data_IF_767885644297
#
_entry.id   IF_767885644297
#
_cell.length_a   1.000
_cell.length_b   1.000
_cell.length_c   1.000
_cell.angle_alpha   90.00
_cell.angle_beta   90.00
_cell.angle_gamma   90.00
#
_symmetry.space_group_name_H-M   'P 1'
#
loop_
_entity.id
_entity.type
_entity.pdbx_description
1 polymer ?
#
# COMPACT_ATOMS: atom_id res chain seq x y z
N UNK A 1 -6.33 14.76 -15.73
CA UNK A 1 -5.32 14.63 -15.27
C UNK A 1 -5.28 13.34 -14.21
N UNK A 2 -4.40 12.55 -14.60
CA UNK A 2 -4.33 11.14 -13.73
C UNK A 2 -3.27 12.05 -12.67
N UNK A 3 -3.97 11.96 -11.37
CA UNK A 3 -3.48 11.76 -10.10
C UNK A 3 -2.57 10.45 -9.87
N UNK A 4 -1.40 10.48 -10.16
CA UNK A 4 -0.46 9.55 -9.54
C UNK A 4 0.03 9.93 -8.33
N UNK A 5 -0.05 9.44 -6.89
CA UNK A 5 0.56 9.77 -6.05
C UNK A 5 2.19 9.88 -6.24
N UNK A 6 3.10 10.86 -5.62
CA UNK A 6 4.12 10.87 -6.55
C UNK A 6 5.26 9.24 -5.71
N UNK A 7 5.19 8.82 -5.00
CA UNK A 7 5.49 7.45 -4.57
C UNK A 7 5.37 6.74 -6.12
N UNK A 8 4.31 6.37 -6.40
CA UNK A 8 4.60 5.07 -7.92
C UNK A 8 4.97 5.62 -9.00
N UNK A 9 5.84 7.05 -9.00
CA UNK A 9 5.92 7.28 -10.52
C UNK A 9 7.45 6.44 -10.81
N UNK A 10 8.17 6.41 -9.62
CA UNK A 10 9.71 5.83 -9.82
C UNK A 10 9.71 4.23 -10.04
N UNK A 11 8.15 3.37 -9.62
CA UNK A 11 8.45 2.10 -9.71
C UNK A 11 7.95 1.67 -11.18
N UNK A 12 6.94 2.78 -12.43
CA UNK A 12 6.90 2.77 -13.32
C UNK A 12 7.57 2.34 -14.60
N UNK A 13 8.59 3.10 -14.58
CA UNK A 13 9.15 3.27 -15.74
C UNK A 13 9.16 4.31 -16.25
N UNK A 14 8.32 5.37 -16.12
CA UNK A 14 8.04 6.57 -16.09
C UNK A 14 9.10 7.91 -16.68
N UNK A 15 9.65 7.66 -17.70
CA UNK A 15 10.61 8.79 -17.98
C UNK A 15 10.63 9.77 -17.36
N UNK A 16 9.68 10.89 -17.73
CA UNK A 16 8.73 11.74 -17.90
C UNK A 16 7.45 11.96 -17.10
N UNK A 17 7.42 12.16 -15.74
CA UNK A 17 5.78 12.25 -15.25
C UNK A 17 5.12 13.37 -15.67
N UNK A 18 5.29 14.11 -16.30
CA UNK A 18 4.82 15.65 -16.79
C UNK A 18 4.43 15.44 -18.36
N UNK A 19 4.74 13.86 -19.19
CA UNK A 19 4.02 13.40 -20.70
C UNK A 19 2.61 12.80 -20.26
N UNK A 20 1.76 13.37 -20.42
CA UNK A 20 0.67 12.68 -19.70
C UNK A 20 0.00 11.70 -21.21
N UNK A 21 0.30 11.14 -21.80
CA UNK A 21 0.26 10.18 -22.36
C UNK A 21 1.43 8.87 -22.59
N UNK A 22 2.72 8.97 -22.13
CA UNK A 22 3.37 8.07 -21.90
C UNK A 22 2.71 8.15 -20.33
N UNK A 23 2.64 8.77 -19.09
CA UNK A 23 1.62 7.79 -17.63
C UNK A 23 0.69 6.93 -17.99
N UNK A 24 -0.34 7.87 -18.75
CA UNK A 24 -1.92 6.60 -18.59
C UNK A 24 -1.37 5.65 -19.23
N UNK A 25 -0.53 5.35 -20.58
CA UNK A 25 0.08 4.13 -20.96
C UNK A 25 0.71 3.52 -19.85
N UNK A 26 1.53 3.92 -19.57
CA UNK A 26 2.22 3.32 -18.05
C UNK A 26 1.18 2.80 -17.17
N UNK A 27 0.61 3.32 -16.44
CA UNK A 27 -0.44 3.23 -15.50
C UNK A 27 -1.31 1.96 -16.00
N UNK A 28 -1.93 1.87 -16.91
CA UNK A 28 -2.76 1.26 -17.69
C UNK A 28 -2.36 -0.34 -17.81
N UNK A 29 -1.29 -0.13 -18.16
CA UNK A 29 -0.29 -1.61 -18.06
C UNK A 29 -0.03 -1.97 -16.82
N UNK A 30 0.37 -1.11 -16.32
CA UNK A 30 0.76 -1.71 -14.53
C UNK A 30 -0.46 -2.20 -13.73
N UNK A 31 -1.67 -0.86 -13.71
CA UNK A 31 -3.05 -2.12 -13.17
C UNK A 31 -3.75 -3.19 -13.68
N UNK A 32 -3.03 -3.23 -15.66
CA UNK A 32 -3.70 -4.80 -15.74
C UNK A 32 -2.91 -5.83 -15.21
N UNK A 33 -1.53 -5.67 -15.23
CA UNK A 33 -1.08 -6.46 -14.82
C UNK A 33 -1.15 -6.83 -13.21
N UNK A 34 -1.81 -6.10 -12.17
CA UNK A 34 -2.24 -6.41 -10.70
C UNK A 34 -3.83 -7.21 -11.02
N UNK A 35 -4.36 -6.39 -11.94
CA UNK A 35 -5.56 -7.62 -12.38
C UNK A 35 -5.67 -8.85 -12.81
N UNK A 36 -4.57 -8.99 -13.84
CA UNK A 36 -4.19 -10.14 -14.01
C UNK A 36 -3.53 -10.42 -12.56
N UNK A 37 -2.70 -10.64 -11.83
CA UNK A 37 -1.96 -11.17 -10.66
C UNK A 37 -3.11 -11.84 -9.24
N UNK A 38 -4.15 -10.68 -9.37
CA UNK A 38 -4.72 -10.45 -8.48
C UNK A 38 -6.19 -11.15 -8.53
N UNK A 39 -6.78 -11.33 -9.57
CA UNK A 39 -8.19 -11.49 -10.25
C UNK A 39 -9.50 -10.95 -9.08
N UNK A 40 -9.04 -9.96 -8.94
CA UNK A 40 -10.11 -8.98 -7.86
C UNK A 40 -9.76 -7.66 -8.00
N UNK A 41 -10.95 -6.91 -8.27
CA UNK A 41 -10.25 -5.42 -8.85
C UNK A 41 -9.48 -4.58 -7.16
N UNK A 42 -10.63 -4.98 -6.03
CA UNK A 42 -9.92 -4.26 -4.80
C UNK A 42 -8.48 -4.20 -4.64
N UNK A 43 -8.08 -5.89 -4.69
CA UNK A 43 -7.62 -6.23 -4.73
C UNK A 43 -6.01 -5.54 -5.52
N UNK A 44 -6.03 -5.41 -6.80
CA UNK A 44 -5.57 -5.52 -7.79
C UNK A 44 -4.86 -3.26 -7.79
N UNK A 45 -6.45 -2.77 -7.36
CA UNK A 45 -6.60 -1.51 -6.83
C UNK A 45 -5.33 -1.29 -5.73
N UNK A 46 -5.94 -2.17 -4.38
CA UNK A 46 -4.78 -1.86 -3.71
C UNK A 46 -3.26 -1.89 -3.87
N UNK A 47 -3.15 -2.86 -4.61
CA UNK A 47 -1.76 -3.34 -5.29
C UNK A 47 -1.22 -2.25 -5.76
N UNK A 48 -1.97 -1.47 -6.73
CA UNK A 48 -1.45 -0.47 -7.59
C UNK A 48 -1.20 0.73 -6.52
N UNK A 49 -2.29 1.18 -5.58
CA UNK A 49 -1.51 1.93 -4.68
C UNK A 49 -0.46 1.85 -3.31
N UNK A 50 -0.55 0.40 -3.12
CA UNK A 50 0.39 0.25 -1.83
C UNK A 50 1.70 -0.55 -2.07
N UNK A 51 1.15 -0.90 -2.97
CA UNK A 51 2.18 -2.36 -3.66
C UNK A 51 2.00 -3.26 -3.90
N UNK A 52 2.40 -4.44 -4.52
CA UNK A 52 2.14 -5.91 -4.77
C UNK A 52 2.22 -6.62 -3.50
N UNK A 53 3.74 -6.11 -3.15
CA UNK A 53 4.29 -7.31 -1.92
C UNK A 53 3.22 -6.49 -0.95
N UNK A 54 2.74 -5.81 -0.24
CA UNK A 54 1.89 -5.38 0.73
C UNK A 54 0.41 -6.51 0.63
N UNK A 55 -0.13 -6.34 -0.99
CA UNK A 55 -1.55 -7.37 -0.60
C UNK A 55 -1.09 -8.65 -0.90
N UNK A 56 0.05 -9.27 -1.13
CA UNK A 56 0.63 -10.39 -1.12
C UNK A 56 0.20 -10.63 0.43
N UNK A 57 1.64 -9.90 1.38
CA UNK A 57 1.60 -10.15 2.74
C UNK A 57 0.09 -9.98 3.38
N UNK A 58 -0.44 -9.57 2.89
CA UNK A 58 -1.85 -9.38 3.80
C UNK A 58 -3.03 -10.39 3.25
N UNK A 59 -3.16 -10.82 1.81
CA UNK A 59 -3.94 -11.55 1.22
C UNK A 59 -5.36 -11.02 0.72
N UNK A 60 -5.37 -8.96 1.30
CA UNK A 60 -6.11 -8.49 1.38
C UNK A 60 -5.47 -7.02 1.16
N UNK A 61 -6.54 -6.01 0.90
CA UNK A 61 -6.24 -4.55 0.94
C UNK A 61 -5.80 -4.27 2.16
N UNK A 62 -4.56 -3.72 2.87
CA UNK A 62 -4.36 -3.31 3.87
C UNK A 62 -4.97 -1.94 4.66
N UNK A 63 -5.92 -2.11 5.64
CA UNK A 63 -6.38 -0.94 6.81
C UNK A 63 -5.62 0.38 6.62
N UNK A 64 -4.81 0.80 5.66
CA UNK A 64 -4.35 1.99 5.50
C UNK A 64 -5.48 2.95 4.82
N UNK A 65 -5.42 4.30 6.02
CA UNK A 65 -6.78 5.11 5.37
C UNK A 65 -6.58 5.79 4.38
N UNK A 66 -5.39 5.98 3.51
CA UNK A 66 -4.92 5.99 1.89
C UNK A 66 -5.63 5.19 0.94
N UNK A 67 -5.09 3.92 1.13
CA UNK A 67 -5.18 2.74 0.13
C UNK A 67 -6.67 2.13 0.05
N UNK A 68 -7.76 2.46 1.35
CA UNK A 68 -8.50 2.22 1.52
C UNK A 68 -9.61 3.31 0.52
N UNK A 69 -9.19 4.23 0.99
CA UNK A 69 -10.02 6.05 0.62
C UNK A 69 -9.71 5.49 -1.16
N UNK A 70 -8.35 5.27 -1.22
CA UNK A 70 -8.70 5.08 -2.71
C UNK A 70 -8.98 3.96 -3.74
N UNK A 71 -9.00 2.84 -3.66
CA UNK A 71 -9.93 1.99 -3.25
C UNK A 71 -11.65 1.55 -3.41
N UNK A 72 -12.19 2.59 -2.47
CA UNK A 72 -13.55 3.13 -2.26
C UNK A 72 -13.94 4.60 -3.31
N UNK A 73 -13.24 5.26 -3.46
CA UNK A 73 -13.47 6.39 -4.55
C UNK A 73 -13.55 5.68 -5.86
N UNK A 74 -12.54 4.65 -6.07
CA UNK A 74 -12.53 4.41 -7.84
C UNK A 74 -13.86 3.06 -7.69
N UNK A 75 -14.03 2.76 -6.83
CA UNK A 75 -14.88 1.32 -6.78
C UNK A 75 -16.64 2.20 -6.67
N UNK A 76 -16.40 3.45 -6.29
CA UNK A 76 -17.82 3.94 -5.51
C UNK A 76 -18.22 3.22 -4.36
N UNK A 77 -18.12 2.39 -3.77
CA UNK A 77 -18.09 2.02 -2.84
C UNK A 77 -17.73 1.85 -1.44
N UNK A 78 -18.10 3.32 -0.55
CA UNK A 78 -18.30 3.45 0.74
C UNK A 78 -18.35 2.33 1.79
N UNK A 79 -19.35 1.38 1.57
CA UNK A 79 -19.71 -0.01 2.11
C UNK A 79 -18.75 -0.60 2.31
N UNK A 80 -18.24 -0.80 1.25
CA UNK A 80 -16.70 -1.50 0.98
C UNK A 80 -15.67 -1.57 1.73
N UNK A 81 -15.09 0.22 2.23
CA UNK A 81 -14.26 0.82 2.77
C UNK A 81 -14.36 0.57 4.07
N UNK A 82 -15.57 0.54 4.62
CA UNK A 82 -16.34 0.17 6.02
C UNK A 82 -15.92 -1.35 6.48
N UNK A 83 -15.82 -2.01 6.20
CA UNK A 83 -16.21 -3.80 6.00
C UNK A 83 -14.67 -3.93 5.85
N UNK A 84 -14.03 -3.09 6.06
CA UNK A 84 -12.41 -3.36 6.19
C UNK A 84 -11.60 -3.71 7.62
N UNK A 85 -12.79 -2.85 8.84
CA UNK A 85 -12.18 -3.14 9.98
C UNK A 85 -12.24 -1.27 10.30
N UNK A 86 -11.62 -0.83 11.30
CA UNK A 86 -11.21 0.28 11.92
C UNK A 86 -9.83 0.65 10.92
N UNK A 87 -10.06 2.12 10.45
CA UNK A 87 -8.86 3.17 10.29
C UNK A 87 -8.22 2.76 10.91
N UNK A 88 -7.13 2.25 10.88
CA UNK A 88 -6.15 2.39 11.88
C UNK A 88 -5.11 3.48 11.13
N UNK A 89 -4.78 4.61 12.23
CA UNK A 89 -4.11 5.65 12.74
C UNK A 89 -2.69 4.89 12.27
N UNK A 90 -1.82 5.19 11.05
CA UNK A 90 -0.09 4.40 11.36
C UNK A 90 0.20 5.11 12.33
N UNK A 91 0.32 5.13 13.38
CA UNK A 91 1.21 5.59 14.62
C UNK A 91 2.41 5.73 14.16
N UNK A 92 3.13 6.52 13.79
CA UNK A 92 4.76 6.29 13.37
C UNK A 92 5.29 5.23 14.81
N UNK A 93 5.77 4.33 13.77
CA UNK A 93 6.58 3.65 14.72
C UNK A 93 8.04 4.22 14.87
N UNK A 94 7.46 4.08 16.51
CA UNK A 94 9.28 5.08 16.74
C UNK A 94 10.06 3.55 16.59
N UNK A 95 10.92 3.77 16.75
CA UNK A 95 11.99 3.13 17.05
C UNK A 95 11.96 2.88 18.70
N UNK A 96 11.56 1.84 19.01
CA UNK A 96 11.11 1.33 20.25
C UNK A 96 12.19 0.13 20.56
N UNK A 97 13.00 0.72 20.94
CA UNK A 97 14.37 -0.39 21.18
C UNK A 97 13.55 -2.34 22.15
N UNK A 98 14.23 -3.00 21.72
CA UNK A 98 14.29 -4.33 22.36
C UNK A 98 14.52 -4.42 23.81
N UNK A 99 13.72 -4.54 24.68
CA UNK A 99 14.34 -4.83 25.69
C UNK A 99 15.66 -5.77 26.22
N UNK A 100 17.12 -5.90 25.81
CA UNK A 100 17.83 -6.98 26.55
C UNK A 100 17.74 -7.35 27.90
N UNK A 101 16.45 -8.22 28.46
CA UNK A 101 16.67 -8.81 29.68
C UNK A 101 17.70 -9.89 29.84
N UNK A 102 18.96 -9.24 30.05
CA UNK A 102 19.91 -10.50 30.41
C UNK A 102 19.87 -10.83 32.20
N UNK A 103 19.25 -11.96 32.39
CA UNK A 103 19.52 -12.73 33.74
C UNK A 103 20.65 -12.76 34.10
N UNK A 104 21.20 -12.82 35.07
CA UNK A 104 21.76 -12.84 36.24
C UNK A 104 22.85 -14.04 35.59
N UNK A 105 24.25 -13.35 36.53
CA UNK A 105 25.37 -13.78 37.27
C UNK A 105 26.17 -12.94 38.70
N UNK A 106 26.27 -13.52 39.45
CA UNK A 106 26.53 -12.77 40.54
C UNK A 106 27.79 -12.99 41.05
N UNK A 107 28.44 -11.74 41.92
CA UNK A 107 29.93 -11.68 42.83
C UNK A 107 30.25 -10.49 43.23
N UNK A 108 29.53 -9.58 44.04
CA UNK A 108 30.71 -9.55 45.31
C UNK A 108 32.01 -9.38 45.18
N UNK A 109 32.19 -7.68 45.58
CA UNK A 109 32.83 -7.11 46.62
C UNK A 109 33.40 -5.69 46.13
#
# INVERSE_FOLDING_TARGET
>A
MSQLMPGTARQLGVANPWNVLENLRGGARYLRAQLDEFKRYDLALGAYNAGPGRIRQYGRVPAFRETLGYVSTILQDVRWAIAQGPIVPVASSGLAGRPTTRTAMLAQF
#
